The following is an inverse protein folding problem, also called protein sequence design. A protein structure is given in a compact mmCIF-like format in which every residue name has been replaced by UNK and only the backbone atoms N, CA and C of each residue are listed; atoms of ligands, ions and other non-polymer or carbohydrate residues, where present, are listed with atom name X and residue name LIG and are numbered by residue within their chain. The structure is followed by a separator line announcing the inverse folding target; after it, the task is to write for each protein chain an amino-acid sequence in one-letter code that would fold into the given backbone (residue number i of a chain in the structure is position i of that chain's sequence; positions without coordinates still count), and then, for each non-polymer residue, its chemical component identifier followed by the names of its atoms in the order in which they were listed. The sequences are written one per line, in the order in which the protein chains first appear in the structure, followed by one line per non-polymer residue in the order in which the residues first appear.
data_IF_096395395328
#
_entry.id   IF_096395395328
#
_cell.length_a   1.000
_cell.length_b   1.000
_cell.length_c   1.000
_cell.angle_alpha   90.00
_cell.angle_beta   90.00
_cell.angle_gamma   90.00
#
_symmetry.space_group_name_H-M   'P 1'
#
loop_
_entity.id
_entity.type
_entity.pdbx_description
1 polymer ?
#
# COMPACT_ATOMS: atom_id res chain seq x y z
N UNK A 1 19.35 -28.75 11.97
CA UNK A 1 17.43 -28.70 11.67
C UNK A 1 17.21 -28.09 10.44
N UNK A 2 17.05 -29.04 9.65
CA UNK A 2 16.67 -28.61 8.20
C UNK A 2 14.80 -28.18 8.32
N UNK A 3 14.71 -26.88 8.08
CA UNK A 3 13.96 -26.27 7.86
C UNK A 3 12.82 -26.86 6.57
N UNK A 4 12.13 -28.02 6.74
CA UNK A 4 11.04 -28.16 5.66
C UNK A 4 11.02 -27.05 4.49
N UNK A 5 11.55 -27.32 3.36
CA UNK A 5 10.18 -25.84 2.69
C UNK A 5 8.93 -26.53 2.38
N UNK A 6 7.97 -26.43 2.92
CA UNK A 6 6.94 -26.07 2.50
C UNK A 6 6.67 -25.89 1.14
N UNK A 7 6.09 -26.71 0.55
CA UNK A 7 5.87 -26.54 -0.84
C UNK A 7 4.28 -25.91 -0.87
N UNK A 8 4.86 -24.82 -1.82
CA UNK A 8 3.54 -23.80 -2.33
C UNK A 8 2.09 -24.77 -2.83
N UNK A 9 1.66 -24.60 -1.79
CA UNK A 9 0.12 -25.39 -2.11
C UNK A 9 -0.71 -24.71 -3.04
N UNK A 10 -0.93 -25.69 -4.62
CA UNK A 10 -1.64 -25.49 -5.52
C UNK A 10 -2.77 -24.38 -5.02
N UNK A 11 -3.21 -24.36 -4.24
CA UNK A 11 -4.29 -23.71 -3.34
C UNK A 11 -4.51 -22.00 -3.40
N UNK A 12 -2.83 -21.79 -3.21
CA UNK A 12 -2.56 -20.33 -2.94
C UNK A 12 -2.66 -19.79 -4.24
N UNK A 13 -1.93 -20.19 -5.31
CA UNK A 13 -1.86 -19.67 -6.40
C UNK A 13 -3.41 -19.66 -7.03
N UNK A 14 -4.05 -20.48 -7.15
CA UNK A 14 -5.23 -20.35 -7.83
C UNK A 14 -6.22 -19.08 -6.77
N UNK A 15 -6.60 -19.34 -5.62
CA UNK A 15 -7.08 -18.65 -4.63
C UNK A 15 -6.42 -17.22 -5.30
N UNK A 16 -5.28 -16.34 -5.16
CA UNK A 16 -4.86 -15.56 -5.86
C UNK A 16 -5.39 -14.77 -7.02
N UNK A 17 -5.26 -15.67 -8.19
CA UNK A 17 -5.61 -15.68 -9.62
C UNK A 17 -6.85 -15.46 -9.67
N UNK A 18 -8.03 -15.80 -8.73
CA UNK A 18 -9.18 -16.01 -9.04
C UNK A 18 -9.65 -14.68 -8.50
N UNK A 19 -9.11 -13.82 -7.30
CA UNK A 19 -9.47 -12.79 -6.78
C UNK A 19 -8.64 -11.79 -7.24
N UNK A 20 -7.76 -11.75 -7.98
CA UNK A 20 -7.08 -10.94 -9.19
C UNK A 20 -8.25 -10.66 -10.11
N UNK A 21 -8.51 -11.55 -11.04
CA UNK A 21 -9.22 -12.03 -12.35
C UNK A 21 -11.02 -11.43 -11.60
N UNK A 22 -11.42 -11.38 -10.64
CA UNK A 22 -12.42 -10.98 -10.17
C UNK A 22 -12.63 -9.46 -10.30
N UNK A 23 -11.25 -8.99 -9.71
CA UNK A 23 -10.92 -7.47 -9.44
C UNK A 23 -10.75 -6.70 -10.81
N UNK A 24 -10.50 -7.62 -11.71
CA UNK A 24 -9.75 -7.52 -12.98
C UNK A 24 -11.03 -7.13 -14.03
N UNK A 25 -11.64 -7.90 -13.58
CA UNK A 25 -13.38 -8.15 -14.75
C UNK A 25 -14.11 -6.56 -14.22
N UNK A 26 -14.04 -6.62 -12.83
CA UNK A 26 -14.90 -5.46 -12.72
C UNK A 26 -14.07 -3.96 -12.49
N UNK A 27 -12.95 -3.88 -12.53
CA UNK A 27 -12.13 -2.52 -13.37
C UNK A 27 -12.42 -2.50 -14.87
N UNK A 28 -12.60 -3.79 -15.42
CA UNK A 28 -12.69 -3.23 -17.03
C UNK A 28 -14.22 -3.19 -17.63
N UNK A 29 -15.32 -3.59 -16.87
CA UNK A 29 -16.52 -3.26 -16.36
C UNK A 29 -16.66 -1.61 -16.20
N UNK A 30 -16.02 -1.12 -15.53
CA UNK A 30 -16.09 0.74 -15.17
C UNK A 30 -14.84 1.13 -14.69
N UNK A 31 -14.08 1.19 -16.02
CA UNK A 31 -11.87 1.39 -15.79
C UNK A 31 -12.07 2.78 -15.06
N UNK A 32 -13.03 3.74 -14.73
CA UNK A 32 -12.53 5.48 -14.31
C UNK A 32 -13.77 5.69 -13.51
N UNK A 33 -13.73 5.54 -12.16
CA UNK A 33 -14.56 5.89 -11.57
C UNK A 33 -14.50 7.52 -11.60
N UNK A 34 -15.63 8.24 -11.55
CA UNK A 34 -16.19 9.54 -10.59
C UNK A 34 -15.42 9.80 -9.76
N UNK A 35 -15.42 11.77 -9.59
CA UNK A 35 -14.70 12.22 -8.55
C UNK A 35 -15.58 11.83 -7.03
N UNK A 36 -17.09 11.37 -7.12
CA UNK A 36 -17.44 10.65 -6.05
C UNK A 36 -17.51 9.41 -5.24
N UNK A 37 -17.18 8.89 -6.54
CA UNK A 37 -16.55 7.49 -5.80
C UNK A 37 -15.68 7.31 -5.45
N UNK A 38 -14.48 7.88 -5.76
CA UNK A 38 -13.40 7.87 -5.61
C UNK A 38 -13.02 8.12 -4.17
N UNK A 39 -13.75 10.18 -4.11
CA UNK A 39 -13.76 10.13 -2.49
C UNK A 39 -14.64 9.31 -1.42
N UNK A 40 -15.76 8.80 -2.07
CA UNK A 40 -16.14 7.75 -1.15
C UNK A 40 -15.19 6.40 -0.36
N UNK A 41 -14.35 6.01 -2.06
CA UNK A 41 -13.71 4.98 -1.41
C UNK A 41 -12.50 5.53 -0.18
N UNK A 42 -12.05 6.87 -0.23
CA UNK A 42 -10.95 7.59 0.34
C UNK A 42 -11.55 7.49 1.55
N UNK A 43 -12.76 8.00 2.26
CA UNK A 43 -13.68 8.03 3.11
C UNK A 43 -14.09 6.61 3.43
N UNK A 44 -14.30 5.67 3.15
CA UNK A 44 -15.05 4.27 3.41
C UNK A 44 -13.09 3.87 4.01
N UNK A 45 -11.93 3.75 3.96
CA UNK A 45 -10.73 3.79 4.24
C UNK A 45 -10.44 5.04 5.56
N UNK A 46 -10.41 5.83 5.29
CA UNK A 46 -10.73 6.56 6.68
C UNK A 46 -11.52 5.90 7.68
N UNK A 47 -12.68 5.42 7.59
CA UNK A 47 -13.98 5.20 8.60
C UNK A 47 -13.12 3.88 8.95
N UNK A 48 -12.70 3.00 7.79
CA UNK A 48 -12.28 1.72 8.49
C UNK A 48 -11.14 1.77 9.24
N UNK A 49 -10.61 2.69 9.68
CA UNK A 49 -9.22 3.09 10.50
C UNK A 49 -9.27 3.99 11.58
N UNK A 50 -10.58 4.95 11.51
CA UNK A 50 -11.09 5.46 12.85
C UNK A 50 -12.06 4.45 13.55
N UNK A 51 -13.32 4.23 13.15
CA UNK A 51 -14.16 3.16 13.92
C UNK A 51 -13.34 1.86 14.28
N UNK A 52 -12.13 1.41 14.18
CA UNK A 52 -11.46 0.19 14.87
C UNK A 52 -10.69 0.58 15.43
N UNK A 53 -10.22 2.14 15.45
CA UNK A 53 -8.74 2.25 15.89
C UNK A 53 -8.49 1.50 17.09
N UNK A 54 -8.87 1.33 18.12
CA UNK A 54 -8.37 0.34 19.20
C UNK A 54 -8.36 -0.98 19.01
N UNK A 55 -9.00 -1.75 18.25
CA UNK A 55 -8.64 -3.04 17.94
C UNK A 55 -8.00 -3.23 17.00
N UNK A 56 -7.04 -2.43 15.91
CA UNK A 56 -6.15 -2.11 15.14
C UNK A 56 -4.89 -1.39 16.24
N UNK A 57 -5.03 -0.88 16.96
CA UNK A 57 -3.74 -0.95 18.15
C UNK A 57 -3.53 -1.89 19.00
N UNK A 58 -4.60 -2.77 19.42
CA UNK A 58 -4.36 -4.17 20.76
C UNK A 58 -4.17 -5.22 19.08
N UNK A 59 -4.18 -5.31 18.18
CA UNK A 59 -3.54 -6.21 16.64
C UNK A 59 -2.53 -6.41 17.07
N UNK A 60 -1.74 -4.97 16.69
CA UNK A 60 -0.63 -4.56 16.14
C UNK A 60 0.06 -4.62 17.43
N UNK A 61 0.00 -4.25 18.68
CA UNK A 61 0.57 -4.79 19.94
C UNK A 61 0.47 -6.19 20.29
N UNK A 62 -0.33 -6.75 20.29
CA UNK A 62 0.01 -8.70 20.20
C UNK A 62 0.84 -9.15 19.06
N UNK A 63 1.01 -8.41 17.99
CA UNK A 63 1.92 -8.96 16.73
C UNK A 63 3.44 -8.72 17.13
N UNK A 64 3.38 -7.32 17.64
CA UNK A 64 4.92 -7.07 18.52
C UNK A 64 4.91 -7.53 19.67
N UNK A 65 4.84 -8.01 20.48
CA UNK A 65 4.23 -8.80 21.90
C UNK A 65 4.41 -7.80 23.24
N UNK A 66 4.22 -6.55 22.84
CA UNK A 66 3.88 -5.15 23.62
C UNK A 66 4.69 -3.95 23.11
N UNK A 67 4.03 -3.59 21.92
CA UNK A 67 3.90 -2.11 21.24
C UNK A 67 3.50 -1.32 22.13
N UNK A 68 3.89 0.19 22.09
CA UNK A 68 3.22 1.58 22.74
C UNK A 68 2.08 1.89 21.83
N UNK A 69 0.75 1.91 22.74
CA UNK A 69 -0.67 1.93 22.33
C UNK A 69 -0.16 3.59 21.62
N UNK A 70 0.62 4.63 22.23
CA UNK A 70 0.81 6.09 21.88
C UNK A 70 1.94 6.15 20.54
N UNK A 71 2.23 5.19 20.31
CA UNK A 71 3.03 5.05 19.53
C UNK A 71 2.67 4.69 18.34
N UNK A 72 2.40 3.40 18.27
CA UNK A 72 0.65 3.28 17.05
C UNK A 72 0.06 4.40 16.41
N UNK A 73 -0.57 4.84 17.88
CA UNK A 73 -1.24 6.54 17.39
C UNK A 73 -0.72 7.43 16.63
N UNK A 74 0.25 7.68 17.27
CA UNK A 74 1.10 8.54 16.28
C UNK A 74 1.42 7.97 14.86
N UNK A 75 2.44 6.96 15.02
CA UNK A 75 2.83 6.71 14.09
C UNK A 75 2.14 5.96 12.63
N UNK A 76 0.85 5.67 13.06
CA UNK A 76 0.11 4.46 12.25
C UNK A 76 -1.11 5.42 11.77
N UNK A 77 -2.01 5.72 13.06
CA UNK A 77 -3.24 6.12 12.75
C UNK A 77 -3.34 7.30 12.39
N UNK A 78 -2.58 8.55 13.30
CA UNK A 78 -2.78 9.79 13.28
C UNK A 78 -2.17 10.72 11.64
N UNK A 79 -1.00 9.27 11.48
CA UNK A 79 -0.11 10.20 9.71
C UNK A 79 -0.89 9.69 8.71
N UNK A 80 -1.76 8.33 9.27
CA UNK A 80 -2.40 7.90 7.36
C UNK A 80 -3.74 8.62 7.32
N UNK A 81 -4.42 9.20 8.53
CA UNK A 81 -6.16 9.67 8.35
C UNK A 81 -5.02 11.17 8.29
N UNK A 82 -4.17 11.89 8.74
CA UNK A 82 -4.05 12.88 7.89
C UNK A 82 -3.71 13.08 6.53
N UNK A 83 -2.59 12.21 5.96
CA UNK A 83 -2.45 11.51 4.53
C UNK A 83 -3.57 11.28 3.71
N UNK A 84 -4.72 10.65 4.75
CA UNK A 84 -6.09 10.73 3.38
C UNK A 84 -6.66 11.42 3.53
N UNK A 85 -6.45 12.42 4.48
CA UNK A 85 -7.43 13.77 4.54
C UNK A 85 -7.07 14.78 3.26
N UNK A 86 -5.47 14.99 3.37
CA UNK A 86 -5.16 15.31 1.96
C UNK A 86 -5.42 14.80 0.66
N UNK A 87 -5.17 13.83 1.09
CA UNK A 87 -6.02 13.31 -0.56
C UNK A 87 -6.79 13.59 -1.23
N UNK A 88 -8.22 13.48 -0.06
CA UNK A 88 -9.46 13.84 -0.15
C UNK A 88 -9.48 15.44 -0.78
N UNK A 89 -8.56 16.18 0.21
CA UNK A 89 -8.44 17.47 -0.34
C UNK A 89 -8.11 18.03 -1.65
N UNK A 90 -7.31 17.16 -2.24
CA UNK A 90 -6.35 17.65 -3.27
C UNK A 90 -7.22 16.56 -4.38
N UNK A 91 -7.97 15.44 -4.60
CA UNK A 91 -8.35 14.63 -5.65
C UNK A 91 -9.07 15.11 -6.33
N UNK A 92 -9.68 16.42 -6.36
CA UNK A 92 -10.39 17.02 -7.73
C UNK A 92 -9.45 17.60 -8.15
N UNK A 93 -8.30 18.10 -7.68
CA UNK A 93 -7.30 18.73 -8.08
C UNK A 93 -6.20 17.66 -9.43
N UNK A 94 -6.09 16.72 -8.91
CA UNK A 94 -5.01 15.45 -9.62
C UNK A 94 -6.00 14.65 -10.58
N UNK A 95 -7.45 15.14 -10.68
CA UNK A 95 -8.12 14.29 -11.71
C UNK A 95 -8.84 15.24 -12.47
N UNK A 96 -7.79 16.50 -12.99
CA UNK A 96 -8.01 17.88 -13.66
C UNK A 96 -7.60 16.77 -14.92
N UNK A 97 -8.21 17.05 -15.89
CA UNK A 97 -7.62 17.42 -17.62
C UNK A 97 -6.69 18.24 -18.00
N UNK A 98 -5.20 18.28 -18.50
CA UNK A 98 -4.22 18.84 -18.36
C UNK A 98 -4.65 19.03 -20.10
N UNK A 99 -4.38 20.69 -20.82
CA UNK A 99 -4.40 21.05 -21.78
C UNK A 99 -2.60 20.63 -21.71
N UNK A 100 -2.08 20.36 -23.03
CA UNK A 100 -0.76 20.42 -23.65
C UNK A 100 -0.73 20.97 -24.99
N UNK A 101 0.42 21.61 -25.32
CA UNK A 101 1.02 21.98 -26.36
C UNK A 101 0.35 21.68 -27.66
N UNK A 102 -0.02 22.27 -29.02
CA UNK A 102 -0.08 21.78 -30.06
C UNK A 102 0.68 22.41 -31.02
N UNK A 103 1.14 22.07 -31.78
CA UNK A 103 1.92 23.14 -33.14
C UNK A 103 0.51 23.43 -33.93
N UNK A 104 -0.24 24.02 -34.29
CA UNK A 104 -1.59 25.09 -34.56
C UNK A 104 -0.82 24.99 -36.19
N UNK A 105 0.67 25.02 -36.77
CA UNK A 105 0.95 25.41 -37.54
C UNK A 105 1.15 23.83 -38.50
N UNK A 106 1.09 22.90 -37.72
CA UNK A 106 1.48 21.52 -38.46
C UNK A 106 -0.34 20.90 -38.30
N UNK A 107 -0.85 20.83 -37.19
CA UNK A 107 -2.06 20.32 -37.12
C UNK A 107 -3.05 21.38 -36.26
N UNK A 108 -3.94 22.26 -37.57
CA UNK A 108 -5.06 22.68 -37.65
C UNK A 108 -6.27 22.45 -36.84
N UNK A 109 -6.34 23.02 -35.96
CA UNK A 109 -7.69 22.76 -34.77
C UNK A 109 -7.63 21.48 -33.96
N UNK A 110 -5.76 20.91 -34.00
CA UNK A 110 -6.01 19.84 -32.96
C UNK A 110 -5.94 20.18 -31.26
N UNK A 111 -6.04 19.47 -30.46
CA UNK A 111 -5.94 19.98 -29.02
C UNK A 111 -5.55 18.68 -28.23
N UNK A 112 -4.46 18.54 -27.60
CA UNK A 112 -3.71 17.75 -26.51
C UNK A 112 -4.03 17.75 -25.70
N UNK A 113 -4.40 16.67 -24.74
CA UNK A 113 -4.36 16.51 -23.61
C UNK A 113 -4.38 15.67 -23.01
N UNK A 114 -3.69 15.42 -21.43
CA UNK A 114 -3.75 14.41 -20.84
C UNK A 114 -4.93 14.32 -19.83
N UNK A 115 -4.99 13.14 -19.29
CA UNK A 115 -6.05 12.47 -18.91
C UNK A 115 -5.56 11.76 -17.85
N UNK A 116 -6.32 12.02 -16.62
CA UNK A 116 -5.70 10.95 -15.45
C UNK A 116 -7.00 9.90 -14.91
N UNK A 117 -5.91 8.54 -15.55
CA UNK A 117 -7.04 7.79 -15.57
C UNK A 117 -6.47 6.51 -14.71
N UNK A 118 -7.13 5.27 -13.95
CA UNK A 118 -7.07 4.11 -13.24
C UNK A 118 -5.67 2.98 -14.21
N UNK A 119 -5.14 2.66 -13.23
CA UNK A 119 -4.29 1.83 -13.82
C UNK A 119 -4.79 0.89 -14.11
N UNK A 120 -5.82 0.12 -13.01
CA UNK A 120 -6.44 -1.80 -12.88
C UNK A 120 -6.39 -2.27 -11.37
N UNK A 121 -5.60 -3.15 -11.16
CA UNK A 121 -5.60 -4.16 -10.09
C UNK A 121 -4.01 -3.44 -9.59
N UNK A 122 -3.83 -3.13 -8.16
CA UNK A 122 -2.44 -2.73 -7.58
C UNK A 122 -2.56 -4.07 -6.15
N UNK A 123 -1.30 -4.66 -6.86
CA UNK A 123 -0.60 -5.35 -5.72
C UNK A 123 0.15 -4.93 -4.93
N UNK A 124 -0.51 -4.80 -3.35
CA UNK A 124 0.38 -4.61 -2.52
C UNK A 124 1.23 -5.04 -1.38
N UNK A 125 2.47 -5.35 -1.32
CA UNK A 125 3.42 -6.29 -0.71
C UNK A 125 3.82 -4.95 0.73
N UNK A 126 3.12 -5.82 2.06
CA UNK A 126 3.67 -4.99 3.43
C UNK A 126 4.36 -5.41 4.48
N UNK A 127 5.57 -4.63 4.79
CA UNK A 127 6.36 -5.32 6.17
C UNK A 127 5.51 -5.33 7.20
N UNK A 128 6.22 -5.47 8.27
CA UNK A 128 5.85 -5.49 10.18
C UNK A 128 6.10 -4.33 10.44
N UNK A 129 6.99 -3.74 10.19
CA UNK A 129 7.39 -2.56 11.06
C UNK A 129 6.07 -1.22 11.30
N UNK A 130 5.78 -0.75 10.43
CA UNK A 130 4.62 -0.17 10.36
C UNK A 130 3.22 -0.40 9.08
N UNK A 131 2.79 -1.63 9.67
CA UNK A 131 1.90 -2.27 9.09
C UNK A 131 0.44 -1.43 8.35
N UNK A 132 -0.11 -0.31 8.89
CA UNK A 132 -1.25 0.33 8.83
C UNK A 132 -0.38 1.42 8.33
N UNK A 133 0.50 2.23 8.42
CA UNK A 133 1.22 3.41 7.32
C UNK A 133 1.22 2.36 6.13
N UNK A 134 1.89 1.42 6.28
CA UNK A 134 2.72 1.31 4.84
C UNK A 134 1.94 0.12 3.87
N UNK A 135 0.80 0.14 4.45
CA UNK A 135 -0.45 -0.37 3.39
C UNK A 135 -1.73 0.72 3.23
N UNK A 136 -2.05 1.38 4.06
CA UNK A 136 -3.42 2.41 4.01
C UNK A 136 -2.84 3.61 3.11
N UNK A 137 -1.52 4.20 3.24
CA UNK A 137 -1.12 5.39 2.50
C UNK A 137 -0.78 5.11 0.90
N UNK A 138 -0.13 3.67 0.69
CA UNK A 138 -0.32 3.18 -0.42
C UNK A 138 -1.70 2.79 -1.18
N UNK A 139 -2.76 2.30 -0.08
CA UNK A 139 -3.96 2.00 -0.67
C UNK A 139 -4.86 3.58 -0.63
N UNK A 140 -4.92 4.47 -0.19
CA UNK A 140 -5.14 6.07 0.02
C UNK A 140 -4.94 6.12 -1.93
N UNK A 141 -3.54 6.43 -1.57
CA UNK A 141 -3.17 6.76 -3.29
C UNK A 141 -3.49 5.91 -4.57
N UNK A 142 -4.06 4.89 -4.27
CA UNK A 142 -4.37 3.86 -5.20
C UNK A 142 -6.35 4.45 -5.67
N UNK A 143 -7.11 4.82 -4.55
CA UNK A 143 -8.10 4.80 -4.75
C UNK A 143 -8.66 6.44 -5.32
N UNK A 144 -7.38 7.05 -4.60
CA UNK A 144 -7.42 8.64 -5.32
C UNK A 144 -7.44 8.59 -6.58
N UNK A 145 -6.45 7.59 -7.37
CA UNK A 145 -6.20 7.03 -8.85
C UNK A 145 -7.64 6.26 -9.25
N UNK A 146 -8.08 5.89 -8.43
CA UNK A 146 -9.12 4.86 -8.64
C UNK A 146 -9.00 3.40 -9.26
N UNK A 147 -8.30 3.13 -8.76
CA UNK A 147 -7.65 1.64 -9.07
C UNK A 147 -8.01 0.63 -7.92
N UNK A 148 -8.15 -0.43 -8.02
CA UNK A 148 -8.53 -1.46 -7.01
C UNK A 148 -7.20 -2.34 -6.71
N UNK A 149 -7.14 -3.20 -4.85
CA UNK A 149 -5.98 -3.39 -4.77
C UNK A 149 -6.21 -4.75 -3.86
N UNK A 150 -5.01 -5.54 -4.12
CA UNK A 150 -4.75 -6.35 -2.76
C UNK A 150 -3.65 -6.27 -2.63
N UNK A 151 -3.88 -6.57 -1.34
CA UNK A 151 -2.98 -6.08 0.08
C UNK A 151 -2.49 -7.74 0.53
N UNK A 152 -1.36 -8.08 0.03
CA UNK A 152 -0.45 -9.36 1.40
C UNK A 152 0.23 -8.80 2.12
N UNK A 153 -0.16 -9.09 3.35
CA UNK A 153 0.84 -8.30 5.13
C UNK A 153 1.74 -9.18 5.08
N UNK A 154 2.84 -8.88 5.98
CA UNK A 154 3.84 -9.84 7.03
C UNK A 154 3.25 -11.17 7.38
N UNK A 155 4.04 -12.01 7.18
CA UNK A 155 3.83 -13.14 8.28
C UNK A 155 4.13 -12.58 9.57
N UNK A 156 4.67 -11.46 10.31
CA UNK A 156 4.80 -10.99 11.56
C UNK A 156 3.76 -10.12 12.21
N UNK A 157 3.01 -9.58 10.89
CA UNK A 157 1.66 -9.13 11.14
C UNK A 157 0.24 -9.64 11.28
N UNK A 158 0.52 -10.74 12.13
CA UNK A 158 -0.96 -12.20 12.03
C UNK A 158 -2.36 -11.44 12.22
N UNK A 159 -1.83 -11.23 13.81
CA UNK A 159 -3.00 -10.21 14.44
C UNK A 159 -3.77 -9.66 13.71
N UNK A 160 -3.14 -8.47 12.91
CA UNK A 160 -3.91 -7.54 12.60
C UNK A 160 -4.10 -7.80 11.26
N UNK A 161 -3.41 -9.19 10.07
CA UNK A 161 -4.01 -9.47 8.91
C UNK A 161 -5.57 -9.86 9.10
N UNK A 162 -5.25 -10.80 10.41
CA UNK A 162 -6.63 -11.51 10.50
C UNK A 162 -8.19 -10.55 10.72
N UNK A 163 -7.70 -9.58 11.83
CA UNK A 163 -8.43 -8.35 11.52
C UNK A 163 -9.13 -7.66 10.53
N UNK A 164 -8.03 -7.03 9.96
CA UNK A 164 -7.82 -6.12 8.51
C UNK A 164 -9.11 -7.02 7.17
N UNK A 165 -8.48 -8.33 7.31
CA UNK A 165 -9.34 -9.70 6.41
C UNK A 165 -11.09 -9.12 6.96
N UNK A 166 -11.39 -9.59 8.48
CA UNK A 166 -12.19 -9.39 8.86
C UNK A 166 -13.40 -8.10 8.69
N UNK A 167 -12.50 -7.04 8.73
CA UNK A 167 -12.56 -5.40 9.03
C UNK A 167 -13.34 -5.02 6.77
N UNK A 168 -12.59 -5.68 6.27
CA UNK A 168 -12.40 -4.66 5.26
C UNK A 168 -13.98 -4.96 4.32
N UNK A 169 -14.59 -6.28 4.29
CA UNK A 169 -15.79 -6.57 3.62
C UNK A 169 -16.75 -5.88 4.48
N UNK A 170 -16.83 -5.15 5.29
CA UNK A 170 -17.92 -3.93 5.84
C UNK A 170 -17.49 -2.84 5.35
N UNK A 171 -16.50 -2.29 4.79
CA UNK A 171 -16.27 -1.04 4.43
C UNK A 171 -16.13 -1.20 2.97
N UNK A 172 -15.73 -2.27 1.83
CA UNK A 172 -15.43 -2.42 0.27
C UNK A 172 -15.70 -3.99 0.26
N UNK A 173 -16.39 -4.18 -1.10
CA UNK A 173 -17.03 -4.96 -1.52
C UNK A 173 -15.04 -6.12 -1.96
N UNK A 174 -15.32 -7.67 -2.01
CA UNK A 174 -14.13 -8.08 -1.92
C UNK A 174 -13.58 -7.75 -3.71
N UNK A 175 -14.32 -7.02 -4.64
CA UNK A 175 -13.71 -6.83 -5.71
C UNK A 175 -12.86 -5.55 -5.66
N UNK A 176 -13.21 -4.74 -4.78
CA UNK A 176 -12.24 -3.51 -4.28
C UNK A 176 -10.72 -3.58 -3.88
N UNK A 177 -11.44 -4.39 -2.53
CA UNK A 177 -10.58 -4.34 -1.41
C UNK A 177 -9.86 -5.89 -1.02
N UNK A 178 -8.91 -6.37 -0.88
CA UNK A 178 -8.70 -7.57 -0.49
C UNK A 178 -7.42 -7.46 0.08
N UNK A 179 -7.58 -8.30 1.73
CA UNK A 179 -5.93 -9.05 2.55
C UNK A 179 -6.30 -9.96 2.29
N UNK A 180 -4.39 -10.63 2.65
CA UNK A 180 -3.98 -11.62 2.56
C UNK A 180 -3.21 -11.85 3.77
N UNK A 181 -3.15 -12.66 4.33
CA UNK A 181 -2.03 -13.35 4.96
C UNK A 181 -1.33 -14.24 4.76
N UNK A 182 -0.06 -14.32 5.03
CA UNK A 182 1.10 -15.00 4.63
C UNK A 182 0.74 -16.52 5.42
N UNK A 183 0.69 -17.34 4.48
CA UNK A 183 0.36 -18.73 5.05
C UNK A 183 1.42 -20.19 4.62
N UNK A 184 2.65 -19.30 4.20
CA UNK A 184 4.07 -20.41 3.26
C UNK A 184 3.84 -20.04 1.76
N UNK A 185 4.38 -19.11 1.25
CA UNK A 185 4.67 -18.63 0.10
C UNK A 185 3.70 -18.12 -0.51
N UNK A 186 2.51 -17.53 0.14
CA UNK A 186 1.64 -16.43 -0.26
C UNK A 186 2.68 -14.89 -1.39
N UNK A 187 3.32 -15.26 -0.82
CA UNK A 187 4.27 -13.70 -1.04
C UNK A 187 4.78 -14.15 -2.35
N UNK A 188 5.20 -15.13 -2.39
CA UNK A 188 5.92 -15.92 -4.12
C UNK A 188 5.04 -15.86 -4.97
N UNK A 189 3.85 -16.41 -4.67
CA UNK A 189 2.52 -16.42 -5.70
C UNK A 189 2.22 -15.18 -6.09
N UNK A 190 2.12 -14.11 -5.07
CA UNK A 190 1.63 -12.82 -4.81
C UNK A 190 2.11 -12.43 -5.84
N UNK A 191 3.74 -12.32 -5.88
CA UNK A 191 4.47 -11.43 -6.72
C UNK A 191 4.70 -11.77 -8.44
N UNK A 192 3.72 -13.43 -8.47
CA UNK A 192 3.66 -13.49 -9.95
C UNK A 192 2.79 -13.35 -10.64
N UNK A 193 1.39 -12.49 -10.00
CA UNK A 193 0.04 -12.28 -10.22
C UNK A 193 0.05 -10.99 -11.49
N UNK A 194 -0.30 -11.09 -12.70
CA UNK A 194 -0.07 -10.47 -13.41
C UNK A 194 -0.53 -8.79 -13.01
N UNK A 195 -0.33 -8.41 -12.06
CA UNK A 195 -1.07 -6.59 -11.36
C UNK A 195 -0.57 -6.06 -12.29
N UNK A 196 -1.46 -4.57 -12.45
CA UNK A 196 -1.23 -3.48 -13.47
C UNK A 196 -0.05 -2.33 -12.80
N UNK A 197 0.22 -2.79 -11.85
CA UNK A 197 1.22 -2.18 -10.57
C UNK A 197 1.69 -2.96 -9.51
N UNK A 198 2.99 -3.18 -9.06
CA UNK A 198 2.84 -3.54 -7.79
C UNK A 198 3.85 -2.68 -6.39
N UNK A 199 3.68 -2.68 -5.61
CA UNK A 199 4.20 -1.45 -4.80
C UNK A 199 4.65 -2.74 -3.04
N UNK A 200 6.04 -2.45 -3.27
CA UNK A 200 6.64 -3.31 -2.40
C UNK A 200 7.42 -2.44 -1.54
N UNK A 201 7.29 -3.03 -0.03
CA UNK A 201 8.08 -2.36 1.27
C UNK A 201 8.62 -3.30 1.89
N UNK A 202 10.16 -3.44 1.99
CA UNK A 202 10.91 -4.15 2.35
C UNK A 202 12.47 -3.80 2.00
N UNK A 203 13.15 -5.32 2.54
CA UNK A 203 14.42 -5.60 2.32
C UNK A 203 15.10 -5.38 0.43
N UNK A 204 16.05 -5.11 0.16
CA UNK A 204 17.00 -5.03 -0.88
C UNK A 204 16.54 -6.27 -1.74
N UNK A 205 16.77 -7.44 -1.05
CA UNK A 205 17.34 -8.85 -1.57
C UNK A 205 15.73 -9.23 -2.13
N UNK A 206 14.59 -8.72 -1.08
CA UNK A 206 13.17 -8.98 -1.12
C UNK A 206 12.73 -8.62 -2.62
N UNK A 207 13.21 -7.52 -2.31
CA UNK A 207 12.56 -6.78 -3.56
C UNK A 207 13.14 -6.54 -5.17
N UNK A 208 14.27 -7.46 -5.13
CA UNK A 208 14.77 -7.92 -6.20
C UNK A 208 14.34 -9.18 -6.98
N UNK A 209 14.19 -9.84 -6.05
CA UNK A 209 13.19 -11.50 -6.39
C UNK A 209 11.63 -11.40 -6.96
N UNK A 210 11.00 -9.85 -5.82
CA UNK A 210 9.74 -9.25 -6.15
C UNK A 210 9.88 -8.51 -8.26
N UNK A 211 10.78 -8.23 -8.21
CA UNK A 211 11.16 -7.54 -9.56
C UNK A 211 11.10 -8.21 -10.23
N UNK A 212 12.11 -9.07 -10.26
CA UNK A 212 12.22 -10.49 -11.14
C UNK A 212 11.06 -11.17 -11.63
N UNK A 213 10.18 -11.55 -10.37
CA UNK A 213 9.00 -12.01 -10.32
C UNK A 213 8.17 -11.11 -11.73
N UNK A 214 7.36 -10.08 -11.23
CA UNK A 214 7.19 -8.86 -11.83
C UNK A 214 7.44 -8.78 -13.52
N UNK A 215 8.78 -8.56 -13.51
CA UNK A 215 9.32 -8.41 -14.71
C UNK A 215 8.76 -9.58 -16.09
N UNK A 216 7.88 -11.43 -15.45
CA UNK A 216 7.56 -11.93 -16.18
C UNK A 216 6.75 -11.46 -16.86
N UNK A 217 5.73 -10.51 -16.12
CA UNK A 217 4.37 -9.68 -16.82
C UNK A 217 4.39 -8.47 -17.09
N UNK A 218 5.52 -8.46 -17.18
CA UNK A 218 6.11 -6.53 -17.48
C UNK A 218 5.43 -5.53 -16.73
N UNK A 219 4.78 -6.23 -15.35
CA UNK A 219 4.22 -5.61 -14.66
C UNK A 219 4.94 -4.20 -13.98
N UNK A 220 4.86 -3.02 -14.03
CA UNK A 220 5.76 -1.96 -13.21
C UNK A 220 5.77 -2.17 -11.61
N UNK A 221 6.87 -1.96 -11.07
CA UNK A 221 6.84 -1.87 -9.69
C UNK A 221 7.64 -0.60 -8.99
N UNK A 222 6.80 -0.20 -7.98
CA UNK A 222 7.02 0.91 -7.12
C UNK A 222 8.00 0.34 -5.84
N UNK A 223 9.57 0.23 -5.55
CA UNK A 223 10.04 -0.27 -4.16
C UNK A 223 10.57 0.56 -3.63
N UNK A 224 9.56 0.54 -2.12
CA UNK A 224 10.70 1.26 -0.82
C UNK A 224 10.92 0.33 -0.46
N UNK A 225 12.65 0.50 -0.23
CA UNK A 225 13.49 -0.44 -0.19
C UNK A 225 14.68 0.60 1.49
N UNK A 226 15.20 -0.86 2.46
CA UNK A 226 16.06 0.32 3.27
C UNK A 226 17.19 0.94 2.76
N UNK A 227 17.83 1.97 3.44
CA UNK A 227 18.94 2.29 3.45
C UNK A 227 19.85 2.70 4.44
N UNK A 228 20.75 3.34 3.77
CA UNK A 228 21.90 3.98 4.91
C UNK A 228 21.89 5.82 5.56
N UNK A 229 20.71 6.37 5.99
CA UNK A 229 21.13 7.63 6.51
C UNK A 229 21.95 8.43 7.35
N UNK A 230 22.90 8.45 6.97
CA UNK A 230 24.31 9.23 8.01
C UNK A 230 23.15 10.35 8.63
N UNK A 231 23.70 10.38 10.21
CA UNK A 231 23.74 11.51 10.87
C UNK A 231 25.01 12.27 11.00
N UNK A 232 24.61 13.26 10.73
CA UNK A 232 26.12 14.80 10.42
C UNK A 232 25.37 15.66 11.48
N UNK A 233 27.01 15.80 12.32
CA UNK A 233 26.73 16.31 13.22
C UNK A 233 27.94 17.70 13.49
N UNK A 234 27.33 18.42 13.26
CA UNK A 234 28.62 19.81 13.31
C UNK A 234 29.06 19.82 14.30
N UNK A 235 30.28 19.83 14.38
CA UNK A 235 31.30 20.15 15.63
C UNK A 235 31.43 20.83 17.45
N UNK A 236 30.47 22.37 16.66
CA UNK A 236 30.11 23.29 17.50
C UNK A 236 28.75 22.78 18.00
N UNK A 237 27.74 21.76 17.47
CA UNK A 237 26.25 21.66 17.79
C UNK A 237 26.57 20.66 19.49
N UNK A 238 25.54 20.88 20.23
CA UNK A 238 24.89 20.35 21.46
C UNK A 238 25.40 18.63 21.17
N UNK A 239 26.00 17.57 21.73
CA UNK A 239 26.40 16.35 21.78
C UNK A 239 25.22 15.70 22.25
N UNK A 240 24.90 16.07 23.87
CA UNK A 240 23.72 15.18 24.63
C UNK A 240 22.29 15.89 23.74
N UNK A 241 22.19 17.06 23.34
CA UNK A 241 20.83 17.47 22.28
C UNK A 241 20.99 16.09 21.60
N UNK A 242 22.08 15.73 20.08
CA UNK A 242 21.77 15.58 19.13
C UNK A 242 22.29 13.77 19.26
N UNK A 243 22.42 13.53 20.42
CA UNK A 243 22.31 11.88 20.88
C UNK A 243 21.25 11.73 21.27
N UNK A 244 20.53 12.54 22.59
CA UNK A 244 19.18 12.27 22.87
C UNK A 244 18.13 11.94 21.49
N UNK A 245 18.56 13.38 20.66
CA UNK A 245 17.36 13.21 19.46
C UNK A 245 17.88 12.09 18.39
N UNK A 246 18.95 11.11 17.90
CA UNK A 246 19.21 10.44 17.39
C UNK A 246 18.45 8.97 18.11
N UNK A 247 18.91 8.92 19.56
CA UNK A 247 18.44 7.67 20.16
C UNK A 247 16.60 7.85 20.13
N UNK A 248 16.11 8.53 20.33
CA UNK A 248 14.97 8.98 20.02
C UNK A 248 14.22 8.24 18.72
N UNK A 249 14.84 8.78 18.00
CA UNK A 249 14.14 8.57 16.37
C UNK A 249 14.89 6.71 16.51
N UNK A 250 15.86 6.32 16.71
CA UNK A 250 16.66 4.97 16.96
C UNK A 250 15.72 4.08 17.28
N UNK A 251 14.99 4.58 18.51
CA UNK A 251 14.42 3.20 19.23
C UNK A 251 12.60 3.16 19.03
N UNK A 252 12.29 4.34 17.69
CA UNK A 252 11.01 4.13 17.03
C UNK A 252 11.15 3.19 16.01
N UNK A 253 12.01 3.05 15.51
CA UNK A 253 11.86 1.87 14.29
C UNK A 253 13.24 1.29 14.17
#
# INVERSE_FOLDING_TARGET
MTVAQETPTLDNAAMLNSQFQLQRTEYLAAPNPDYQQRKQDLQNLKRMLSENMDAIIDAISADYGNRSRHETQFAEIIAVTDGINDAIKHLKGWMKVQKRHVDIMMFPGAKNRVIPQALGVVGMIVPWNFPINLSFMPLASAFAAGNRAMVKMSENSINLTRLLMELSPKYFPVDKLRFFEETGGVGVEFSKIPFDLIVFTGSGQTGKSVMASAAQNLTPVVLELGGKAPAVIDPNYNLKKATERIMFVKQFN
#
